data_IF_650178867242
#
_entry.id   IF_650178867242
#
_cell.length_a   1.000
_cell.length_b   1.000
_cell.length_c   1.000
_cell.angle_alpha   90.00
_cell.angle_beta   90.00
_cell.angle_gamma   90.00
#
_symmetry.space_group_name_H-M   'P 1'
#
loop_
_entity.id
_entity.type
_entity.pdbx_description
1 polymer ?
#
# COMPACT_ATOMS: atom_id res chain seq x y z
N UNK A 1 18.00 5.30 1.59
CA UNK A 1 17.02 5.28 2.52
C UNK A 1 15.55 4.71 1.61
N UNK A 2 14.34 5.03 2.48
CA UNK A 2 13.19 4.81 1.41
C UNK A 2 13.29 5.27 0.40
N UNK A 3 13.52 5.98 -0.10
CA UNK A 3 13.63 5.70 -2.30
C UNK A 3 13.90 5.07 -2.52
N UNK A 4 15.40 4.86 -1.92
CA UNK A 4 16.35 3.85 -2.98
C UNK A 4 15.28 2.69 -2.74
N UNK A 5 15.15 2.36 -1.36
CA UNK A 5 14.69 0.64 -1.21
C UNK A 5 13.47 0.73 -2.05
N UNK A 6 12.63 1.44 -2.14
CA UNK A 6 11.50 1.89 -3.19
C UNK A 6 11.75 1.77 -4.87
N UNK A 7 12.64 2.18 -4.60
CA UNK A 7 13.48 2.46 -6.61
C UNK A 7 13.73 0.56 -6.79
N UNK A 8 14.82 0.21 -5.97
CA UNK A 8 15.25 -1.30 -5.95
C UNK A 8 13.97 -2.42 -5.77
N UNK A 9 13.05 -2.10 -5.20
CA UNK A 9 11.39 -3.10 -5.48
C UNK A 9 10.80 -2.59 -6.45
N UNK A 10 10.33 -1.16 -6.96
CA UNK A 10 10.23 -1.34 -8.38
C UNK A 10 11.03 -1.69 -9.93
N UNK A 11 12.37 -2.01 -9.39
CA UNK A 11 13.38 -2.67 -10.38
C UNK A 11 13.22 -4.56 -10.49
N UNK A 12 12.65 -5.00 -8.72
CA UNK A 12 12.64 -6.21 -8.92
C UNK A 12 10.86 -6.63 -9.58
N UNK A 13 10.12 -6.25 -8.91
CA UNK A 13 8.91 -6.01 -9.68
C UNK A 13 9.14 -6.17 -11.82
N UNK A 14 9.92 -4.59 -12.44
CA UNK A 14 10.03 -5.01 -13.41
C UNK A 14 10.21 -5.94 -13.76
N UNK A 15 11.56 -6.77 -13.47
CA UNK A 15 12.19 -7.98 -13.90
C UNK A 15 11.32 -9.50 -13.33
N UNK A 16 10.60 -8.94 -12.39
CA UNK A 16 9.68 -9.79 -12.31
C UNK A 16 8.80 -10.60 -12.98
N UNK A 17 8.07 -9.47 -14.19
CA UNK A 17 7.37 -9.07 -14.77
C UNK A 17 7.74 -10.06 -16.12
N UNK A 18 8.85 -9.12 -16.25
CA UNK A 18 9.70 -9.73 -17.83
C UNK A 18 9.61 -10.99 -17.62
N UNK A 19 9.71 -11.93 -16.40
CA UNK A 19 9.76 -13.18 -16.55
C UNK A 19 8.82 -14.13 -16.56
N UNK A 20 7.72 -13.72 -15.96
CA UNK A 20 6.64 -14.02 -16.38
C UNK A 20 6.52 -15.21 -17.98
N UNK A 21 6.00 -16.50 -17.76
CA UNK A 21 6.15 -17.05 -18.79
C UNK A 21 4.63 -17.17 -19.61
N UNK A 22 3.31 -17.02 -18.41
CA UNK A 22 2.46 -16.59 -18.61
C UNK A 22 1.40 -15.64 -19.18
N UNK A 23 2.56 -14.40 -19.03
CA UNK A 23 1.72 -13.74 -19.87
C UNK A 23 1.90 -12.81 -20.78
N UNK A 24 1.31 -12.24 -21.53
CA UNK A 24 1.42 -11.94 -23.07
C UNK A 24 2.47 -10.41 -23.25
N UNK A 25 2.70 -10.17 -24.14
CA UNK A 25 4.18 -9.19 -24.60
C UNK A 25 3.39 -7.48 -24.03
N UNK A 26 1.97 -7.89 -24.81
CA UNK A 26 1.45 -6.57 -24.82
C UNK A 26 0.93 -6.20 -23.23
N UNK A 27 0.49 -7.37 -22.56
CA UNK A 27 -0.18 -7.14 -20.90
C UNK A 27 0.91 -7.01 -20.14
N UNK A 28 2.65 -7.31 -20.67
CA UNK A 28 3.89 -6.90 -19.61
C UNK A 28 3.97 -5.70 -20.02
N UNK A 29 4.01 -5.08 -21.02
CA UNK A 29 4.38 -3.69 -21.36
C UNK A 29 3.69 -2.66 -20.71
N UNK A 30 1.97 -3.12 -20.32
CA UNK A 30 1.17 -2.10 -19.79
C UNK A 30 1.44 -1.91 -18.40
N UNK A 31 1.72 -3.45 -17.77
CA UNK A 31 2.09 -3.56 -16.54
C UNK A 31 3.43 -3.08 -16.20
N UNK A 32 4.48 -3.04 -16.90
CA UNK A 32 6.05 -2.10 -16.66
C UNK A 32 5.78 -0.62 -16.97
N UNK A 33 4.31 -0.23 -18.06
CA UNK A 33 4.58 1.43 -17.72
C UNK A 33 3.78 1.80 -16.75
N UNK A 34 2.84 0.57 -15.89
CA UNK A 34 2.26 0.92 -14.78
C UNK A 34 3.64 1.63 -13.71
N UNK A 35 4.36 0.50 -13.70
CA UNK A 35 5.22 0.98 -12.62
C UNK A 35 6.77 1.99 -12.96
N UNK A 36 6.94 2.13 -14.35
CA UNK A 36 7.29 3.29 -14.76
C UNK A 36 6.68 4.41 -14.10
N UNK A 37 4.99 4.89 -13.94
CA UNK A 37 4.75 6.19 -13.43
C UNK A 37 3.88 6.32 -12.16
N UNK A 38 4.56 5.20 -11.44
CA UNK A 38 4.45 4.93 -9.74
C UNK A 38 4.52 6.51 -9.42
N UNK A 39 3.72 7.18 -8.35
CA UNK A 39 4.04 8.15 -7.68
C UNK A 39 4.21 7.91 -6.08
N UNK A 40 5.64 8.15 -5.97
CA UNK A 40 5.59 7.91 -4.59
C UNK A 40 5.61 8.85 -3.30
N UNK A 41 5.09 8.61 -2.45
CA UNK A 41 5.12 10.05 -1.40
C UNK A 41 5.20 9.51 0.00
N UNK A 42 6.51 10.00 0.39
CA UNK A 42 7.35 9.92 1.90
C UNK A 42 7.18 11.16 2.91
N UNK A 43 6.80 11.02 3.87
CA UNK A 43 6.79 11.70 5.10
C UNK A 43 5.87 12.50 5.28
N UNK A 44 5.74 13.81 3.99
CA UNK A 44 4.50 15.02 4.45
C UNK A 44 4.13 15.14 3.01
N UNK A 45 3.29 16.03 2.53
CA UNK A 45 3.22 16.87 1.77
C UNK A 45 4.09 18.23 1.73
N UNK A 46 4.21 18.58 0.22
CA UNK A 46 5.19 19.40 0.05
C UNK A 46 4.36 20.89 0.27
N UNK A 47 3.31 21.02 0.13
CA UNK A 47 2.58 21.88 0.79
C UNK A 47 1.24 21.72 1.52
N UNK A 48 1.34 22.10 2.55
CA UNK A 48 0.19 22.47 4.18
C UNK A 48 -1.04 22.56 3.38
N UNK A 49 -2.11 21.36 3.47
CA UNK A 49 -3.27 22.50 3.52
C UNK A 49 -3.29 23.65 4.60
N UNK A 50 -4.01 24.78 4.59
CA UNK A 50 -4.73 26.04 4.68
C UNK A 50 -5.67 25.29 5.40
N UNK A 51 -6.22 25.22 6.85
CA UNK A 51 -7.29 24.99 7.35
C UNK A 51 -7.99 26.94 7.70
N UNK A 52 -9.25 27.27 6.69
CA UNK A 52 -9.71 28.59 7.27
C UNK A 52 -10.76 28.58 7.66
N UNK A 53 -11.36 27.12 8.77
CA UNK A 53 -12.30 26.97 9.42
C UNK A 53 -12.19 27.96 11.03
N UNK A 54 -13.00 28.74 11.06
CA UNK A 54 -13.62 29.19 12.68
C UNK A 54 -13.98 27.85 13.14
N UNK A 55 -13.27 27.74 14.74
CA UNK A 55 -13.99 27.00 15.71
C UNK A 55 -13.97 27.59 16.91
N UNK A 56 -14.50 27.78 17.61
CA UNK A 56 -15.18 28.48 19.00
C UNK A 56 -15.24 27.36 20.44
N UNK A 57 -14.54 28.08 20.78
CA UNK A 57 -14.65 27.24 22.00
C UNK A 57 -16.14 27.25 22.87
N UNK A 58 -16.28 26.30 23.96
CA UNK A 58 -17.27 26.59 24.61
C UNK A 58 -17.55 27.76 25.15
N UNK A 59 -16.62 28.92 26.08
CA UNK A 59 -16.70 29.65 26.62
C UNK A 59 -16.87 31.14 25.73
N UNK A 60 -16.74 30.67 24.30
CA UNK A 60 -17.18 31.75 23.18
C UNK A 60 -18.50 31.16 22.98
N UNK A 61 -19.15 30.43 23.02
CA UNK A 61 -20.83 29.99 23.13
C UNK A 61 -20.36 29.01 21.57
N UNK A 62 -19.34 28.26 21.43
CA UNK A 62 -19.35 27.26 20.28
C UNK A 62 -19.93 25.82 21.02
N UNK A 63 -20.18 24.88 20.29
CA UNK A 63 -20.60 23.34 20.71
C UNK A 63 -19.87 22.68 19.86
N UNK A 64 -19.76 21.20 20.42
CA UNK A 64 -19.21 20.21 19.25
C UNK A 64 -19.56 20.16 18.29
N UNK A 65 -21.09 20.33 18.14
CA UNK A 65 -21.87 20.21 16.66
C UNK A 65 -21.47 20.76 15.88
N UNK A 66 -21.47 22.95 16.21
CA UNK A 66 -21.23 23.94 15.29
C UNK A 66 -19.73 23.58 14.61
N UNK A 67 -19.16 22.80 15.96
CA UNK A 67 -17.57 23.29 15.26
C UNK A 67 -17.35 22.09 14.11
N UNK A 68 -17.99 20.79 14.45
CA UNK A 68 -17.67 19.64 13.77
C UNK A 68 -18.88 19.61 12.24
N UNK A 69 -19.80 20.48 12.25
CA UNK A 69 -20.49 20.73 11.03
C UNK A 69 -19.58 22.16 10.34
N UNK A 70 -18.88 22.48 10.87
CA UNK A 70 -18.32 23.37 10.54
C UNK A 70 -17.48 23.07 9.54
N UNK A 71 -16.45 22.51 9.99
CA UNK A 71 -15.32 21.47 9.66
C UNK A 71 -15.88 20.66 8.54
N UNK A 72 -17.47 20.02 8.72
CA UNK A 72 -17.51 18.96 7.84
C UNK A 72 -17.96 19.99 6.37
N UNK A 73 -18.46 21.10 6.72
CA UNK A 73 -19.14 22.31 5.54
C UNK A 73 -17.93 22.09 4.64
N UNK A 74 -16.72 22.72 5.56
CA UNK A 74 -15.09 23.07 5.04
C UNK A 74 -14.58 21.87 4.12
N UNK A 75 -14.81 20.60 4.44
CA UNK A 75 -14.53 19.47 3.88
C UNK A 75 -15.10 19.40 2.54
N UNK A 76 -16.28 19.40 2.66
CA UNK A 76 -17.66 18.94 1.16
C UNK A 76 -16.85 20.32 0.34
N UNK A 77 -16.97 22.11 0.42
CA UNK A 77 -16.28 22.69 -0.22
C UNK A 77 -14.93 22.80 -0.76
N UNK A 78 -14.14 21.77 -0.24
CA UNK A 78 -12.45 21.54 -0.47
C UNK A 78 -12.90 20.36 -1.81
N UNK A 79 -13.80 19.64 -1.18
CA UNK A 79 -14.33 18.63 -2.01
C UNK A 79 -14.35 18.85 -3.28
N UNK A 80 -16.01 19.79 -3.54
CA UNK A 80 -16.51 20.50 -4.44
C UNK A 80 -15.31 21.39 -5.35
N UNK A 81 -14.58 21.86 -4.91
CA UNK A 81 -13.18 22.50 -5.48
C UNK A 81 -12.73 21.90 -6.52
N UNK A 82 -12.17 20.50 -5.51
CA UNK A 82 -11.32 19.58 -6.19
C UNK A 82 -11.48 19.10 -7.75
N UNK A 83 -13.01 18.62 -7.60
CA UNK A 83 -14.04 18.38 -8.72
C UNK A 83 -13.54 19.59 -9.93
N UNK A 84 -13.26 20.48 -10.10
CA UNK A 84 -13.03 21.29 -11.23
C UNK A 84 -10.97 21.64 -11.25
N UNK A 85 -10.73 20.55 -10.88
CA UNK A 85 -9.41 20.67 -11.00
C UNK A 85 -8.96 19.15 -11.99
N UNK A 86 -7.67 19.26 -12.75
CA UNK A 86 -6.95 18.13 -12.68
C UNK A 86 -6.85 16.86 -11.79
N UNK A 87 -6.38 15.80 -11.81
CA UNK A 87 -6.37 15.09 -10.85
C UNK A 87 -5.03 15.37 -10.21
N UNK A 88 -4.31 15.37 -9.20
CA UNK A 88 -2.99 15.66 -8.87
C UNK A 88 -2.84 14.32 -7.78
N UNK A 89 -2.20 13.44 -8.49
CA UNK A 89 -1.26 12.10 -8.18
C UNK A 89 -0.51 12.27 -6.95
N UNK A 90 0.17 13.96 -7.06
CA UNK A 90 0.94 14.32 -6.00
C UNK A 90 0.69 14.34 -4.60
N UNK A 91 -0.92 14.69 -4.72
CA UNK A 91 -1.87 14.77 -3.05
C UNK A 91 -1.51 14.10 -2.35
N UNK A 92 -1.00 14.49 -0.87
CA UNK A 92 -0.83 13.35 0.12
C UNK A 92 -2.30 13.27 0.60
N UNK A 93 -2.68 12.47 0.82
CA UNK A 93 -4.12 12.14 1.59
C UNK A 93 -4.17 11.95 2.74
N UNK A 94 -3.33 11.43 3.69
CA UNK A 94 -3.39 10.52 4.79
C UNK A 94 -2.30 11.93 5.69
N UNK A 95 -2.39 11.94 7.12
CA UNK A 95 -1.91 13.00 7.83
C UNK A 95 -0.86 11.90 8.33
N UNK A 96 -0.02 13.04 8.48
CA UNK A 96 1.95 12.64 8.19
C UNK A 96 2.16 12.07 9.85
N UNK A 97 1.46 12.05 10.32
CA UNK A 97 1.59 11.38 12.04
C UNK A 97 0.32 9.89 11.85
N UNK A 98 -0.40 9.35 10.49
CA UNK A 98 -0.66 8.33 10.39
C UNK A 98 0.71 7.32 10.48
N UNK A 99 0.66 6.42 11.20
CA UNK A 99 1.08 4.85 11.41
C UNK A 99 0.41 4.07 10.43
N UNK A 100 0.74 4.07 8.78
CA UNK A 100 -0.19 3.46 8.15
C UNK A 100 1.02 3.84 6.52
N UNK A 101 0.86 2.88 5.46
CA UNK A 101 0.73 3.04 4.55
C UNK A 101 -0.09 3.00 3.29
N UNK A 102 -0.17 3.23 2.23
CA UNK A 102 -1.57 3.12 1.51
C UNK A 102 -0.87 3.36 -0.12
N UNK A 103 -1.88 2.74 -0.91
CA UNK A 103 -1.47 2.25 -2.39
C UNK A 103 -2.97 3.30 -2.93
N UNK A 104 -2.62 4.10 -3.77
CA UNK A 104 -4.02 5.04 -4.32
C UNK A 104 -4.00 4.71 -6.09
N UNK A 105 -4.91 3.48 -5.96
CA UNK A 105 -5.06 2.90 -7.47
C UNK A 105 -5.73 3.88 -8.25
N UNK A 106 -6.11 4.79 -7.94
CA UNK A 106 -6.58 6.31 -8.93
C UNK A 106 -5.96 7.26 -9.89
N UNK A 107 -4.93 7.27 -8.96
CA UNK A 107 -3.80 7.97 -9.04
C UNK A 107 -2.10 7.11 -9.28
N UNK A 108 -2.20 6.27 -9.46
CA UNK A 108 -0.65 5.60 -9.38
C UNK A 108 -0.52 5.77 -8.29
N UNK A 109 -0.05 5.94 -7.21
CA UNK A 109 0.60 6.47 -5.90
C UNK A 109 1.01 5.53 -5.08
N UNK A 110 1.76 5.33 -4.32
CA UNK A 110 1.86 4.72 -2.87
C UNK A 110 2.38 5.73 -1.87
N UNK A 111 1.89 5.78 -0.43
CA UNK A 111 2.00 6.64 0.33
C UNK A 111 2.43 5.98 1.47
N UNK A 112 3.47 6.98 2.24
CA UNK A 112 4.05 6.35 3.38
C UNK A 112 4.61 7.75 4.23
N UNK A 113 3.58 7.68 5.06
CA UNK A 113 3.34 9.43 5.85
C UNK A 113 4.84 8.85 7.01
N UNK A 114 4.99 9.89 7.51
CA UNK A 114 6.38 10.09 8.56
C UNK A 114 5.51 9.04 9.91
N UNK A 115 4.39 9.40 10.10
CA UNK A 115 3.85 8.38 11.12
C UNK A 115 4.65 6.81 11.20
N UNK A 116 4.96 6.35 9.41
CA UNK A 116 5.04 4.80 9.55
C UNK A 116 6.60 4.57 9.72
N UNK A 117 6.98 5.95 9.50
CA UNK A 117 8.70 5.93 9.39
C UNK A 117 9.50 5.97 10.52
N UNK A 118 9.27 5.31 11.40
CA UNK A 118 9.88 4.89 12.85
C UNK A 118 9.60 3.30 13.13
N UNK A 119 9.95 3.14 14.39
CA UNK A 119 10.10 1.54 14.40
C UNK A 119 9.15 1.23 15.39
N UNK A 120 8.30 0.10 14.71
CA UNK A 120 8.94 -0.80 14.85
C UNK A 120 9.29 -1.37 12.93
N UNK A 121 9.19 -0.17 12.01
CA UNK A 121 9.09 -0.51 10.96
C UNK A 121 10.33 0.20 10.08
N UNK A 122 10.75 1.35 10.70
CA UNK A 122 12.30 1.80 9.92
C UNK A 122 12.93 2.20 10.86
N UNK A 123 14.21 2.25 11.34
CA UNK A 123 15.18 2.27 12.02
C UNK A 123 16.63 3.08 10.74
N UNK A 124 16.88 4.10 11.07
CA UNK A 124 17.75 4.45 10.18
C UNK A 124 19.07 4.49 11.33
N UNK A 125 19.56 3.51 12.09
CA UNK A 125 20.39 3.02 12.32
C UNK A 125 20.38 1.58 12.73
N UNK A 126 19.41 0.80 12.37
CA UNK A 126 19.14 -0.51 11.51
C UNK A 126 20.12 -0.87 10.80
N UNK A 127 20.47 -2.38 10.49
CA UNK A 127 21.03 -2.74 9.06
C UNK A 127 20.29 -2.54 7.77
N UNK A 128 20.40 -3.11 6.51
CA UNK A 128 19.82 -2.68 5.57
C UNK A 128 18.95 -3.96 5.49
N UNK A 129 18.92 -4.90 5.87
CA UNK A 129 18.12 -6.43 5.76
C UNK A 129 17.09 -6.13 7.03
N UNK A 130 17.49 -5.48 8.09
CA UNK A 130 16.36 -5.14 8.98
C UNK A 130 15.13 -4.10 8.60
N UNK A 131 15.57 -3.28 7.92
CA UNK A 131 14.77 -2.17 7.66
C UNK A 131 13.81 -3.13 6.20
N UNK A 132 14.50 -4.00 5.66
CA UNK A 132 13.88 -4.02 4.30
C UNK A 132 13.19 -5.79 4.65
N UNK A 133 13.32 -6.50 5.46
CA UNK A 133 12.64 -7.34 6.72
C UNK A 133 11.31 -6.40 6.95
N UNK A 134 11.55 -5.02 7.53
CA UNK A 134 10.26 -4.12 8.01
C UNK A 134 9.70 -2.88 7.02
N UNK A 135 10.01 -2.04 6.82
CA UNK A 135 9.62 -1.10 5.84
C UNK A 135 9.50 -1.40 4.31
N UNK A 136 10.82 -2.31 4.22
CA UNK A 136 11.05 -2.93 2.57
C UNK A 136 9.87 -3.32 2.17
N UNK A 137 9.35 -4.56 3.20
CA UNK A 137 8.45 -5.28 2.60
C UNK A 137 6.82 -4.91 2.77
N UNK A 138 6.53 -3.71 3.59
CA UNK A 138 5.30 -2.45 3.19
C UNK A 138 5.68 -1.88 2.22
N UNK A 139 6.68 -1.67 1.75
CA UNK A 139 6.96 -1.01 0.69
C UNK A 139 6.73 -1.70 -0.76
N UNK A 140 7.03 -3.03 -0.93
CA UNK A 140 6.27 -3.95 -1.84
C UNK A 140 5.20 -4.36 -2.20
N UNK A 141 4.28 -4.40 -0.42
CA UNK A 141 3.20 -4.75 -0.47
C UNK A 141 2.19 -4.10 -1.03
N UNK A 142 2.52 -2.24 -1.14
CA UNK A 142 2.06 -1.58 -1.32
C UNK A 142 1.87 -1.30 -2.86
N UNK A 143 3.55 -1.48 -3.61
CA UNK A 143 3.37 -1.75 -4.75
C UNK A 143 2.75 -2.77 -5.59
N UNK A 144 2.77 -3.74 -4.41
CA UNK A 144 1.81 -5.01 -4.73
C UNK A 144 0.31 -4.96 -5.16
N UNK A 145 -0.53 -4.13 -4.66
CA UNK A 145 -1.91 -3.59 -4.56
C UNK A 145 -1.96 -2.93 -5.88
N UNK A 146 -0.99 -2.07 -6.76
CA UNK A 146 -1.22 -1.76 -8.01
C UNK A 146 -1.70 -3.27 -9.09
N UNK A 147 -1.36 -4.03 -8.68
CA UNK A 147 -1.59 -5.46 -9.57
C UNK A 147 -2.46 -6.76 -8.74
N UNK A 148 -2.88 -6.67 -8.05
CA UNK A 148 -3.89 -7.15 -7.19
C UNK A 148 -4.88 -7.36 -7.64
N UNK A 149 -6.03 -7.94 -6.85
CA UNK A 149 -7.37 -8.10 -7.58
C UNK A 149 -7.62 -6.65 -8.16
N UNK A 150 -8.00 -6.20 -7.40
CA UNK A 150 -8.25 -4.43 -7.64
C UNK A 150 -7.56 -3.84 -8.11
N UNK A 151 -6.17 -3.85 -8.23
CA UNK A 151 -5.47 -3.01 -8.46
C UNK A 151 -5.30 -3.53 -10.44
N UNK A 152 -5.24 -4.55 -10.57
CA UNK A 152 -5.81 -5.20 -11.85
C UNK A 152 -6.69 -4.47 -12.68
N UNK A 153 -7.92 -3.44 -12.05
CA UNK A 153 -8.71 -3.26 -12.89
C UNK A 153 -8.39 -1.69 -13.47
N UNK A 154 -7.16 -1.15 -12.81
CA UNK A 154 -6.69 0.31 -13.07
C UNK A 154 -5.44 0.18 -14.24
N UNK A 155 -4.99 0.99 -15.10
CA UNK A 155 -4.14 1.67 -15.38
C UNK A 155 -3.05 2.34 -15.44
N UNK A 156 -1.99 2.76 -16.30
CA UNK A 156 -0.31 3.19 -15.71
C UNK A 156 -1.09 4.96 -15.35
N UNK A 157 -2.36 5.18 -15.56
CA UNK A 157 -3.09 6.60 -15.42
C UNK A 157 -4.32 6.63 -14.56
N UNK A 158 -4.46 5.39 -13.61
CA UNK A 158 -5.20 5.87 -12.83
C UNK A 158 -6.61 5.33 -13.48
N UNK A 159 -7.08 5.46 -14.40
CA UNK A 159 -8.19 4.87 -14.78
C UNK A 159 -8.89 3.06 -14.88
N UNK A 160 -9.97 3.10 -14.39
CA UNK A 160 -10.82 1.85 -15.10
C UNK A 160 -10.48 1.36 -16.20
N UNK A 161 -9.90 0.00 -16.77
CA UNK A 161 -9.70 0.25 -18.43
C UNK A 161 -9.19 -1.43 -18.32
N UNK A 162 -9.85 -2.08 -19.08
CA UNK A 162 -9.36 -3.53 -19.41
C UNK A 162 -8.20 -3.02 -20.20
N UNK A 163 -6.70 -3.50 -19.44
CA UNK A 163 -5.48 -3.51 -20.07
C UNK A 163 -4.71 -4.87 -20.50
N UNK A 164 -5.59 -5.66 -19.99
CA UNK A 164 -5.07 -7.25 -19.89
C UNK A 164 -5.56 -7.98 -21.54
N UNK A 165 -4.76 -8.87 -22.19
CA UNK A 165 -5.49 -9.75 -22.98
C UNK A 165 -6.00 -10.85 -22.08
N UNK A 166 -7.56 -11.33 -22.94
CA UNK A 166 -8.29 -11.99 -22.61
C UNK A 166 -7.92 -13.22 -21.64
N UNK A 167 -6.19 -13.77 -22.63
CA UNK A 167 -5.97 -15.15 -22.09
C UNK A 167 -5.22 -14.86 -20.55
N UNK A 168 -4.49 -13.16 -20.32
CA UNK A 168 -3.93 -13.30 -18.90
C UNK A 168 -5.00 -13.08 -18.10
N UNK A 169 -5.71 -12.38 -18.71
CA UNK A 169 -7.27 -11.87 -17.44
C UNK A 169 -7.67 -13.12 -17.01
N UNK A 170 -7.88 -13.94 -17.58
CA UNK A 170 -8.50 -14.94 -17.30
C UNK A 170 -7.46 -16.03 -16.26
N UNK A 171 -6.43 -16.28 -16.76
CA UNK A 171 -5.20 -16.78 -15.93
C UNK A 171 -4.87 -16.14 -14.75
N UNK A 172 -4.73 -14.35 -14.72
CA UNK A 172 -4.67 -14.64 -13.48
C UNK A 172 -5.92 -14.50 -12.48
N UNK A 173 -7.05 -14.11 -13.19
CA UNK A 173 -8.48 -14.69 -12.21
C UNK A 173 -8.45 -16.54 -11.40
N UNK A 174 -7.56 -17.06 -12.62
CA UNK A 174 -7.72 -18.86 -11.83
C UNK A 174 -6.15 -18.22 -10.74
N UNK A 175 -5.29 -17.75 -10.70
CA UNK A 175 -4.93 -17.54 -9.56
C UNK A 175 -5.12 -16.75 -8.58
N UNK A 176 -5.75 -16.18 -8.80
CA UNK A 176 -6.93 -15.18 -7.60
C UNK A 176 -7.49 -16.36 -7.31
N UNK A 177 -8.20 -17.32 -7.56
CA UNK A 177 -8.97 -18.22 -7.18
C UNK A 177 -8.45 -19.32 -6.25
N UNK A 178 -6.99 -19.80 -6.88
CA UNK A 178 -6.52 -20.72 -6.21
C UNK A 178 -6.14 -20.31 -4.48
N UNK A 179 -5.72 -18.47 -4.87
CA UNK A 179 -5.24 -18.09 -3.48
C UNK A 179 -6.36 -17.64 -2.22
N UNK A 180 -7.55 -17.80 -3.10
CA UNK A 180 -8.58 -17.90 -2.01
C UNK A 180 -8.70 -19.30 -1.42
N UNK A 181 -9.09 -20.08 -2.24
CA UNK A 181 -8.99 -21.16 -1.64
C UNK A 181 -7.89 -21.78 -0.61
N UNK A 182 -6.65 -20.96 -0.89
CA UNK A 182 -5.95 -21.59 -0.21
C UNK A 182 -5.91 -20.77 1.77
N UNK A 183 -6.57 -19.32 1.44
CA UNK A 183 -6.78 -19.42 2.67
C UNK A 183 -7.86 -19.45 3.37
N UNK A 184 -8.76 -19.62 2.71
CA UNK A 184 -10.37 -20.10 3.37
C UNK A 184 -10.20 -21.37 4.35
N UNK A 185 -8.63 -22.00 3.65
CA UNK A 185 -8.34 -23.20 4.89
C UNK A 185 -7.54 -22.86 6.37
N UNK A 186 -7.72 -21.35 6.61
CA UNK A 186 -6.94 -21.14 7.46
C UNK A 186 -8.00 -20.68 8.66
N UNK A 187 -7.82 -21.09 9.98
CA UNK A 187 -8.77 -20.20 11.43
C UNK A 187 -7.50 -19.25 11.69
N UNK A 188 -7.92 -18.25 11.65
CA UNK A 188 -6.73 -17.11 12.38
C UNK A 188 -7.19 -17.07 13.94
N UNK A 189 -8.33 -17.72 14.36
CA UNK A 189 -8.52 -18.03 16.19
C UNK A 189 -9.44 -19.04 16.01
N UNK A 190 -9.26 -19.38 17.59
CA UNK A 190 -10.90 -20.63 17.56
C UNK A 190 -11.75 -20.13 17.58
N UNK A 191 -12.48 -20.88 15.92
CA UNK A 191 -13.92 -20.59 15.61
C UNK A 191 -13.75 -19.63 14.73
N UNK A 192 -12.67 -19.04 14.54
CA UNK A 192 -12.50 -17.93 13.50
C UNK A 192 -12.14 -18.42 12.10
N UNK A 193 -12.69 -18.79 11.26
CA UNK A 193 -11.99 -18.52 9.82
C UNK A 193 -12.00 -17.71 9.11
N UNK A 194 -10.37 -17.62 8.36
CA UNK A 194 -10.20 -16.91 7.47
C UNK A 194 -10.98 -17.10 6.18
N UNK A 195 -11.71 -15.64 5.55
CA UNK A 195 -12.34 -15.94 4.43
C UNK A 195 -11.57 -15.65 3.36
N UNK A 196 -10.88 -16.31 2.24
CA UNK A 196 -10.11 -15.82 1.02
C UNK A 196 -10.48 -14.78 0.25
N UNK A 197 -11.71 -14.99 0.15
CA UNK A 197 -12.20 -13.96 -0.96
C UNK A 197 -12.61 -12.70 -0.32
N UNK A 198 -12.90 -12.13 0.96
CA UNK A 198 -11.91 -10.61 1.30
C UNK A 198 -10.62 -10.65 1.84
N UNK A 199 -9.93 -11.45 1.91
CA UNK A 199 -8.61 -11.21 2.37
C UNK A 199 -7.71 -11.43 1.35
N UNK A 200 -8.15 -11.28 0.28
CA UNK A 200 -7.96 -11.77 -1.64
C UNK A 200 -6.46 -10.56 -1.48
N UNK A 201 -7.15 -9.99 -1.30
CA UNK A 201 -5.85 -8.05 -2.14
C UNK A 201 -4.80 -8.18 -1.15
N UNK A 202 -4.95 -8.43 -0.02
CA UNK A 202 -3.77 -8.47 1.47
C UNK A 202 -3.51 -9.40 1.20
N UNK A 203 -3.50 -10.53 0.95
CA UNK A 203 -3.05 -11.68 1.06
C UNK A 203 -1.70 -11.35 -0.21
N UNK A 204 -2.39 -11.17 -1.12
CA UNK A 204 -1.46 -11.18 -2.66
C UNK A 204 -0.55 -9.96 -2.28
N UNK A 205 -1.23 -8.64 -1.64
CA UNK A 205 0.16 -7.37 -1.42
C UNK A 205 0.77 -8.23 -0.08
N UNK A 206 0.89 -9.09 0.62
CA UNK A 206 1.73 -9.69 1.34
C UNK A 206 2.72 -10.85 0.67
N UNK A 207 2.28 -11.57 -0.48
CA UNK A 207 3.25 -12.37 -0.69
C UNK A 207 4.05 -12.12 -1.44
N UNK A 208 3.71 -10.73 -2.39
CA UNK A 208 4.45 -10.39 -3.92
C UNK A 208 5.25 -9.36 -2.35
N UNK A 209 4.78 -8.38 -1.55
CA UNK A 209 5.93 -7.90 -0.76
C UNK A 209 6.95 -8.74 0.26
N UNK A 210 6.69 -9.65 0.60
CA UNK A 210 7.68 -10.49 0.93
C UNK A 210 8.79 -11.49 -0.22
N UNK A 211 8.14 -11.84 -1.42
CA UNK A 211 8.86 -12.23 -2.60
C UNK A 211 9.72 -11.33 -3.08
N UNK A 212 9.12 -10.12 -3.39
CA UNK A 212 10.28 -9.16 -3.91
C UNK A 212 11.34 -8.77 -2.93
N UNK A 213 10.69 -8.64 -1.34
CA UNK A 213 11.93 -8.07 -0.82
C UNK A 213 13.13 -9.23 -0.90
N UNK A 214 12.73 -10.31 -0.52
CA UNK A 214 13.69 -11.60 -0.61
C UNK A 214 14.64 -11.46 -2.05
N UNK A 215 13.68 -11.45 -3.05
CA UNK A 215 14.41 -11.11 -4.33
C UNK A 215 15.65 -9.98 -4.31
N UNK A 216 15.75 -8.58 -3.70
CA UNK A 216 16.25 -7.98 -3.23
C UNK A 216 17.70 -8.27 -2.25
N UNK A 217 16.82 -8.83 -1.29
CA UNK A 217 17.80 -9.69 -0.11
C UNK A 217 18.82 -10.84 -0.97
N UNK A 218 18.45 -11.35 -1.49
CA UNK A 218 19.26 -12.45 -2.51
C UNK A 218 20.02 -12.08 -3.61
N UNK A 219 20.23 -10.84 -3.92
CA UNK A 219 20.97 -10.11 -4.33
C UNK A 219 22.60 -9.55 -3.37
N UNK A 220 22.44 -9.37 -2.52
CA UNK A 220 23.28 -9.19 -1.55
C UNK A 220 24.73 -10.09 -1.43
N UNK A 221 25.46 -9.25 -1.18
CA UNK A 221 26.95 -9.92 -0.85
C UNK A 221 26.49 -10.62 0.59
N UNK A 222 26.48 -11.54 0.93
CA UNK A 222 26.38 -12.23 2.19
C UNK A 222 25.00 -11.88 2.95
N UNK A 223 23.68 -12.11 2.66
CA UNK A 223 22.40 -11.59 3.10
C UNK A 223 22.46 -12.35 4.51
N UNK A 224 21.73 -11.57 5.67
CA UNK A 224 21.46 -11.54 6.68
C UNK A 224 19.86 -12.17 6.71
N UNK A 225 19.66 -13.39 6.15
CA UNK A 225 17.71 -13.51 6.54
C UNK A 225 17.43 -14.06 7.90
N UNK A 226 18.29 -14.08 8.97
CA UNK A 226 17.08 -14.06 10.13
C UNK A 226 17.87 -12.66 10.80
N UNK A 227 18.53 -11.77 10.36
CA UNK A 227 17.83 -10.68 10.28
C UNK A 227 16.68 -9.79 9.66
N UNK A 228 16.72 -10.50 8.79
CA UNK A 228 15.27 -9.98 7.82
C UNK A 228 13.77 -10.65 8.16
N UNK A 229 13.64 -11.77 8.55
CA UNK A 229 12.63 -12.02 9.02
C UNK A 229 12.29 -11.53 10.94
N UNK A 230 13.29 -11.85 11.16
CA UNK A 230 12.52 -11.05 12.80
C UNK A 230 12.25 -9.80 12.94
N UNK A 231 12.74 -8.75 11.61
CA UNK A 231 12.46 -7.51 11.80
C UNK A 231 11.22 -7.73 11.15
N UNK A 232 10.89 -8.66 9.77
CA UNK A 232 9.60 -8.68 9.43
C UNK A 232 8.60 -8.97 10.77
N UNK A 233 9.32 -10.19 11.46
CA UNK A 233 7.89 -10.60 12.42
C UNK A 233 7.35 -9.62 13.09
N UNK A 234 8.48 -8.71 13.99
CA UNK A 234 8.49 -7.91 15.06
C UNK A 234 7.49 -6.84 14.76
N UNK A 235 7.36 -6.24 13.32
CA UNK A 235 6.54 -5.34 12.96
C UNK A 235 5.04 -5.51 13.00
N UNK A 236 4.56 -6.92 12.89
CA UNK A 236 3.49 -7.40 13.60
C UNK A 236 3.77 -7.77 14.74
N UNK A 237 4.44 -7.94 15.58
CA UNK A 237 4.48 -7.79 16.82
C UNK A 237 3.18 -7.24 17.66
N UNK A 238 2.21 -7.24 18.48
CA UNK A 238 1.04 -6.50 18.31
C UNK A 238 0.52 -7.09 19.86
N UNK A 239 -0.19 -6.43 21.11
CA UNK A 239 -1.31 -7.09 21.75
C UNK A 239 -2.76 -6.37 21.71
N UNK A 240 -3.55 -7.10 21.54
CA UNK A 240 -4.93 -6.91 21.54
C UNK A 240 -6.00 -7.93 22.23
N UNK A 241 -6.81 -7.26 22.69
CA UNK A 241 -8.19 -8.46 23.44
C UNK A 241 -8.38 -9.24 22.11
N UNK A 242 -9.62 -10.52 22.23
CA UNK A 242 -9.83 -11.57 21.70
C UNK A 242 -10.57 -10.98 20.17
N UNK A 243 -11.42 -10.09 21.03
CA UNK A 243 -12.67 -9.11 19.94
C UNK A 243 -11.39 -8.59 18.96
N UNK A 244 -10.88 -8.11 19.54
CA UNK A 244 -9.67 -6.48 18.43
C UNK A 244 -8.84 -7.62 17.91
N UNK A 245 -8.77 -8.82 17.93
CA UNK A 245 -7.92 -9.25 16.71
C UNK A 245 -8.67 -10.31 15.62
N UNK A 246 -9.87 -10.46 16.01
CA UNK A 246 -11.49 -11.02 15.54
C UNK A 246 -11.78 -10.24 14.07
N UNK A 247 -11.15 -9.02 14.30
CA UNK A 247 -11.97 -7.71 13.40
C UNK A 247 -11.10 -7.89 12.39
#
# INVERSE_FOLDING_TARGET
GIEEMAGMMIDVFKDRIRRLDWMEVNTKQEALKKLDNITILIGYPDEWQKTDVTIKSRLDGGSYFDNAAAVSAWQWKQMVERLKKPVDSRRFPLAAYTVNAAANRNTNTIIFPAGILQAPFYDPNASFEENLGAIGTTIAHEITHMFDDGGAQYDAAGNIRNWWSEHDNTYFKELCRKAEAYYDGYEALPGISVSGAETLSENIADIGGVACSLEVLSKMENPDYDAFFRSYAGQWARLGSYDGLAE
#
